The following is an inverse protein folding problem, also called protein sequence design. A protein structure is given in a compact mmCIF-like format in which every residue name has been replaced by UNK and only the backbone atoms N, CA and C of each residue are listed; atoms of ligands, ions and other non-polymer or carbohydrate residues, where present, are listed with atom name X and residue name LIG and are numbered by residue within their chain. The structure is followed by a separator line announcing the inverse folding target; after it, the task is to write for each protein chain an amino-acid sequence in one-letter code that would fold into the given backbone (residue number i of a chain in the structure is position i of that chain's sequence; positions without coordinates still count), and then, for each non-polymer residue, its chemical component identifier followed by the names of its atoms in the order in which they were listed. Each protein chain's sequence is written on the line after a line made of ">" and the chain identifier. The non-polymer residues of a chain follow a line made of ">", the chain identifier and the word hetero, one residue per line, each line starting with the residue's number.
data_IF_739912192120
#
_entry.id   IF_739912192120
#
_cell.length_a   1.000
_cell.length_b   1.000
_cell.length_c   1.000
_cell.angle_alpha   90.00
_cell.angle_beta   90.00
_cell.angle_gamma   90.00
#
_symmetry.space_group_name_H-M   'P 1'
#
loop_
_entity.id
_entity.type
_entity.pdbx_description
1 polymer ?
#
# COMPACT_ATOMS: atom_id res chain seq x y z
N UNK A 1 -1.37 -9.14 15.17
CA UNK A 1 -0.22 -8.55 14.60
C UNK A 1 0.80 -9.92 14.40
N UNK A 2 1.17 -9.20 12.78
CA UNK A 2 2.54 -10.28 12.89
C UNK A 2 3.68 -9.67 12.76
N UNK A 3 4.83 -10.66 13.56
CA UNK A 3 6.26 -9.35 13.89
C UNK A 3 7.07 -9.53 12.59
N UNK A 4 6.43 -10.36 11.56
CA UNK A 4 7.48 -10.00 10.48
C UNK A 4 7.38 -8.19 9.60
N UNK A 5 6.13 -7.87 9.55
CA UNK A 5 5.97 -6.47 9.23
C UNK A 5 6.61 -5.72 10.66
N UNK A 6 6.96 -6.13 11.59
CA UNK A 6 7.62 -4.98 12.38
C UNK A 6 9.43 -5.44 12.08
N UNK A 7 9.79 -6.74 11.65
CA UNK A 7 11.29 -6.70 11.54
C UNK A 7 11.93 -6.93 10.18
N UNK A 8 10.68 -5.90 8.95
CA UNK A 8 10.85 -4.73 8.05
C UNK A 8 11.49 -3.85 8.23
N UNK A 9 11.12 -3.45 9.79
CA UNK A 9 11.37 -1.84 9.69
C UNK A 9 13.20 -1.85 10.35
N UNK A 10 13.69 -1.08 9.40
CA UNK A 10 14.81 -0.37 9.69
C UNK A 10 15.78 -0.27 11.16
N UNK A 11 16.25 -1.10 11.80
CA UNK A 11 17.07 -0.78 13.10
C UNK A 11 18.67 -0.30 12.82
N UNK A 12 18.56 0.53 13.83
CA UNK A 12 20.34 0.57 14.47
C UNK A 12 21.10 -0.21 14.85
N UNK A 13 22.13 -1.00 14.16
CA UNK A 13 23.08 -1.90 14.64
C UNK A 13 23.63 -1.33 16.27
N UNK A 14 23.48 -1.70 17.51
CA UNK A 14 23.80 -1.32 18.62
C UNK A 14 24.86 -2.59 18.84
N UNK A 15 25.07 -3.57 18.21
CA UNK A 15 26.26 -4.55 18.66
C UNK A 15 27.73 -4.51 17.81
N UNK A 16 27.06 -3.51 16.79
CA UNK A 16 28.68 -3.17 15.73
C UNK A 16 29.46 -2.77 17.32
N UNK A 17 30.59 -3.29 17.54
CA UNK A 17 31.74 -2.33 18.60
C UNK A 17 32.31 -1.69 17.83
N UNK A 18 32.28 -1.07 16.17
CA UNK A 18 32.60 0.39 15.90
C UNK A 18 31.14 1.25 15.71
N UNK A 19 29.89 0.77 16.13
CA UNK A 19 28.63 1.47 16.48
C UNK A 19 28.63 2.84 17.15
N UNK A 20 28.68 3.56 16.34
CA UNK A 20 27.77 5.27 16.62
C UNK A 20 27.80 5.67 17.73
N UNK A 21 27.93 5.31 19.06
CA UNK A 21 27.73 5.57 20.70
C UNK A 21 29.01 5.42 21.38
N UNK A 22 29.69 4.86 20.55
CA UNK A 22 30.99 3.95 21.34
C UNK A 22 32.35 5.22 21.11
N UNK A 23 32.86 5.51 22.97
CA UNK A 23 33.75 6.80 22.58
C UNK A 23 33.77 7.87 22.52
N UNK A 24 32.00 8.60 22.58
CA UNK A 24 31.67 9.30 23.25
C UNK A 24 31.61 9.66 24.90
N UNK A 25 32.51 9.94 25.35
CA UNK A 25 32.67 10.33 26.85
C UNK A 25 31.36 11.03 26.97
N UNK A 26 30.44 10.32 28.06
CA UNK A 26 29.12 10.53 28.66
C UNK A 26 29.31 11.82 28.82
N UNK A 27 28.67 12.73 27.78
CA UNK A 27 28.23 14.48 28.13
C UNK A 27 28.37 15.15 29.41
N UNK A 28 29.88 15.36 29.99
CA UNK A 28 29.71 15.88 31.11
C UNK A 28 28.50 17.30 31.48
N UNK A 29 27.60 17.28 32.56
CA UNK A 29 26.88 18.13 32.80
C UNK A 29 27.29 19.42 32.37
N UNK A 30 26.05 20.25 31.84
CA UNK A 30 26.67 21.55 31.22
C UNK A 30 27.40 22.54 32.16
N UNK A 31 28.92 23.35 31.23
CA UNK A 31 29.77 24.06 32.22
C UNK A 31 29.76 25.08 30.80
N UNK A 32 30.17 26.12 31.55
CA UNK A 32 30.35 27.45 30.33
C UNK A 32 31.60 26.80 29.47
N UNK A 33 32.19 26.08 29.72
CA UNK A 33 33.40 25.69 28.96
C UNK A 33 32.92 24.60 27.84
N UNK A 34 31.84 24.01 28.16
CA UNK A 34 31.15 22.92 26.70
C UNK A 34 29.73 23.53 26.32
N UNK A 35 29.19 24.51 26.71
CA UNK A 35 27.87 24.88 25.97
C UNK A 35 27.61 25.07 24.31
N UNK A 36 28.78 24.58 23.87
CA UNK A 36 28.73 24.97 22.56
C UNK A 36 27.21 24.32 21.90
N UNK A 37 27.46 23.38 22.39
CA UNK A 37 26.03 22.24 21.72
C UNK A 37 24.45 22.97 22.13
N UNK A 38 24.16 23.96 23.22
CA UNK A 38 23.56 25.09 23.67
C UNK A 38 23.27 25.82 23.14
N UNK A 39 24.24 26.56 22.50
CA UNK A 39 24.65 27.13 21.64
C UNK A 39 24.29 27.73 20.22
N UNK A 40 24.87 26.49 19.65
CA UNK A 40 24.24 25.64 18.07
C UNK A 40 22.85 25.20 18.41
N UNK A 41 22.26 24.63 19.29
CA UNK A 41 20.69 24.22 18.94
C UNK A 41 19.55 25.07 18.76
N UNK A 42 19.90 25.64 19.15
CA UNK A 42 18.93 27.10 17.94
C UNK A 42 19.17 27.17 16.63
N UNK A 43 20.13 27.30 16.35
CA UNK A 43 21.09 27.62 14.93
C UNK A 43 20.26 25.88 14.26
N UNK A 44 20.88 25.04 14.54
CA UNK A 44 20.46 24.16 14.11
C UNK A 44 18.61 23.33 13.76
N UNK A 45 17.90 24.00 15.28
CA UNK A 45 16.61 23.86 15.18
C UNK A 45 16.03 25.16 13.99
N UNK A 46 16.40 25.95 14.06
CA UNK A 46 16.44 27.09 12.69
C UNK A 46 16.89 26.64 11.32
N UNK A 47 17.84 25.84 11.18
CA UNK A 47 18.27 25.64 9.38
C UNK A 47 17.69 24.82 8.96
N UNK A 48 16.96 25.44 8.53
CA UNK A 48 15.93 24.76 7.21
C UNK A 48 16.97 23.76 6.46
N UNK A 49 16.58 22.92 5.77
CA UNK A 49 17.22 21.77 5.04
C UNK A 49 16.73 19.99 5.49
N UNK A 50 17.15 19.27 4.49
CA UNK A 50 16.86 17.72 4.77
C UNK A 50 17.34 17.19 6.07
N UNK A 51 16.75 17.35 6.43
CA UNK A 51 16.89 16.78 8.20
C UNK A 51 17.11 15.40 8.18
N UNK A 52 15.82 14.70 7.73
CA UNK A 52 15.58 13.62 7.35
C UNK A 52 16.65 12.54 6.20
N UNK A 53 16.72 13.61 5.49
CA UNK A 53 17.45 12.79 4.07
C UNK A 53 19.44 12.65 5.41
N UNK A 54 19.63 13.86 5.93
CA UNK A 54 20.56 13.63 6.33
C UNK A 54 20.81 12.93 7.80
N UNK A 55 19.97 12.46 8.48
CA UNK A 55 19.56 11.58 9.61
C UNK A 55 19.61 9.89 8.36
N UNK A 56 18.88 9.52 7.77
CA UNK A 56 19.13 8.46 6.85
C UNK A 56 20.20 8.64 6.18
N UNK A 57 21.33 9.16 5.76
CA UNK A 57 22.69 9.26 4.87
C UNK A 57 23.68 8.89 6.21
N UNK A 58 23.40 9.30 7.54
CA UNK A 58 24.26 9.47 8.52
C UNK A 58 24.09 8.07 9.16
N UNK A 59 22.61 7.33 8.96
CA UNK A 59 22.46 6.33 9.33
C UNK A 59 22.14 4.68 8.51
N UNK A 60 22.40 4.85 7.58
CA UNK A 60 22.49 4.02 7.05
C UNK A 60 23.63 3.26 6.33
N UNK A 61 24.56 3.64 7.05
CA UNK A 61 25.90 2.63 7.10
C UNK A 61 25.30 1.40 8.00
N UNK A 62 24.01 1.96 9.38
CA UNK A 62 24.19 1.26 11.01
C UNK A 62 22.70 0.95 10.95
N UNK A 63 22.16 0.70 9.58
CA UNK A 63 20.75 0.02 9.69
C UNK A 63 21.03 -1.17 9.49
N UNK A 64 20.52 -2.05 10.28
CA UNK A 64 20.40 -3.74 10.20
C UNK A 64 18.44 -4.09 9.46
N UNK A 65 18.16 -5.04 9.83
CA UNK A 65 16.71 -4.97 9.70
C UNK A 65 16.85 -6.00 11.11
N UNK A 66 15.70 -5.82 11.54
CA UNK A 66 15.18 -6.77 13.23
C UNK A 66 15.65 -8.04 12.73
N UNK A 67 15.24 -8.49 10.97
CA UNK A 67 15.41 -9.93 10.71
C UNK A 67 17.03 -10.81 11.09
N UNK A 68 17.82 -9.45 11.38
CA UNK A 68 19.38 -9.87 10.71
C UNK A 68 19.91 -10.13 12.55
N UNK A 69 18.94 -9.77 13.29
CA UNK A 69 19.30 -10.34 14.91
C UNK A 69 18.38 -11.17 15.44
N UNK A 70 17.35 -12.06 14.12
CA UNK A 70 17.51 -12.68 15.01
C UNK A 70 17.75 -14.42 14.61
N UNK A 71 18.14 -15.39 16.07
CA UNK A 71 19.07 -16.59 16.06
C UNK A 71 18.64 -17.62 14.96
N UNK A 72 19.53 -18.41 14.56
CA UNK A 72 19.15 -18.93 13.49
C UNK A 72 18.15 -20.61 13.61
N UNK A 73 16.96 -20.57 13.49
CA UNK A 73 16.72 -21.94 13.71
C UNK A 73 15.35 -22.38 12.97
N UNK A 74 14.50 -23.34 13.00
CA UNK A 74 13.02 -23.94 12.38
C UNK A 74 12.66 -22.30 12.21
N UNK A 75 12.17 -21.40 13.39
CA UNK A 75 11.53 -20.08 13.47
C UNK A 75 12.01 -19.30 12.51
N UNK A 76 13.12 -19.04 12.57
CA UNK A 76 13.80 -18.26 11.40
C UNK A 76 13.76 -18.67 9.82
N UNK A 77 13.17 -19.80 9.79
CA UNK A 77 13.09 -20.36 8.50
C UNK A 77 11.69 -20.08 8.21
N UNK A 78 10.15 -20.12 8.96
CA UNK A 78 8.87 -19.48 8.49
C UNK A 78 9.16 -17.91 8.52
N UNK A 79 10.09 -17.44 9.59
CA UNK A 79 10.20 -15.76 9.68
C UNK A 79 10.56 -15.35 8.22
N UNK A 80 12.05 -16.28 7.48
CA UNK A 80 12.50 -15.56 6.57
C UNK A 80 11.36 -15.95 5.22
N UNK A 81 10.43 -16.92 5.57
CA UNK A 81 9.57 -16.51 4.14
C UNK A 81 8.51 -15.73 4.55
N UNK A 82 7.87 -15.42 5.68
CA UNK A 82 7.29 -14.22 5.69
C UNK A 82 7.67 -12.67 5.54
N UNK A 83 8.52 -12.96 5.99
CA UNK A 83 9.28 -11.19 5.59
C UNK A 83 9.83 -11.28 4.20
N UNK A 84 10.05 -12.52 3.22
CA UNK A 84 10.42 -11.99 2.09
C UNK A 84 9.52 -11.77 1.52
N UNK A 85 7.96 -12.50 1.76
CA UNK A 85 6.79 -12.17 1.40
C UNK A 85 6.19 -10.62 1.95
N UNK A 86 6.75 -9.69 2.72
CA UNK A 86 5.88 -8.74 2.83
C UNK A 86 7.06 -7.59 2.06
N UNK A 87 8.19 -7.95 1.78
CA UNK A 87 9.09 -7.85 0.92
C UNK A 87 8.61 -7.62 -0.74
N UNK A 88 8.57 -8.32 -0.93
CA UNK A 88 7.41 -9.15 -2.31
C UNK A 88 6.15 -8.09 -2.47
N UNK A 89 5.72 -8.06 -1.15
CA UNK A 89 4.02 -7.02 -1.23
C UNK A 89 4.67 -5.43 -1.73
N UNK A 90 5.63 -5.20 -0.89
CA UNK A 90 6.02 -3.80 -1.46
C UNK A 90 7.07 -3.59 -2.48
N UNK A 91 7.38 -5.02 -3.27
CA UNK A 91 8.23 -4.69 -4.59
C UNK A 91 6.85 -4.44 -5.88
N UNK A 92 6.13 -5.13 -5.36
CA UNK A 92 4.77 -5.17 -6.46
C UNK A 92 4.00 -3.75 -6.46
N UNK A 93 4.08 -3.22 -5.20
CA UNK A 93 3.32 -1.79 -4.82
C UNK A 93 4.02 -0.64 -5.24
N UNK A 94 5.73 -0.73 -5.22
CA UNK A 94 6.38 0.12 -5.84
C UNK A 94 6.53 0.12 -7.64
N UNK A 95 6.80 -1.37 -7.96
CA UNK A 95 7.08 -1.63 -9.33
C UNK A 95 5.93 -1.49 -9.80
N UNK A 96 4.59 -1.56 -9.68
CA UNK A 96 3.28 -1.79 -10.35
C UNK A 96 2.38 -0.98 -9.70
N UNK A 97 2.69 0.36 -9.03
CA UNK A 97 1.71 0.93 -7.79
C UNK A 97 -0.44 0.97 -8.68
N UNK A 98 -0.43 0.97 -9.84
CA UNK A 98 -1.76 0.89 -10.64
C UNK A 98 -2.49 -0.54 -10.91
N UNK A 99 -1.45 -1.76 -10.64
CA UNK A 99 -1.65 -3.17 -10.97
C UNK A 99 -1.56 -3.88 -9.83
N UNK A 100 -2.18 -3.92 -8.62
CA UNK A 100 -2.10 -4.61 -7.51
C UNK A 100 -2.17 -6.33 -7.66
N UNK A 101 -2.83 -7.15 -8.73
CA UNK A 101 -3.18 -7.77 -9.45
C UNK A 101 -1.77 -9.03 -9.84
N UNK A 102 -0.96 -8.20 -9.87
CA UNK A 102 0.52 -8.88 -10.53
C UNK A 102 1.24 -9.68 -9.20
N UNK A 103 0.68 -9.58 -7.90
CA UNK A 103 0.46 -10.35 -6.75
C UNK A 103 0.19 -11.85 -7.12
N UNK A 104 -0.68 -12.40 -8.09
CA UNK A 104 -1.26 -13.60 -8.29
C UNK A 104 -0.54 -14.49 -8.93
N UNK A 105 0.61 -13.55 -9.63
CA UNK A 105 1.61 -14.16 -10.16
C UNK A 105 2.44 -14.73 -8.92
N UNK A 106 2.96 -13.98 -8.47
CA UNK A 106 4.13 -14.00 -7.52
C UNK A 106 3.59 -14.83 -6.53
N UNK A 107 2.29 -15.29 -5.79
CA UNK A 107 2.05 -15.64 -5.18
C UNK A 107 2.12 -17.19 -5.40
N UNK A 108 1.44 -17.54 -6.94
CA UNK A 108 1.51 -18.85 -7.58
C UNK A 108 3.16 -19.37 -7.73
N UNK A 109 3.74 -18.29 -8.02
CA UNK A 109 5.39 -19.00 -8.30
C UNK A 109 6.15 -19.34 -6.87
N UNK A 110 5.60 -18.64 -5.91
CA UNK A 110 6.02 -19.08 -4.54
C UNK A 110 5.56 -20.33 -4.17
N UNK A 111 4.20 -20.33 -4.36
CA UNK A 111 3.76 -22.17 -4.27
C UNK A 111 4.23 -23.14 -4.55
N UNK A 112 4.23 -23.17 -6.07
CA UNK A 112 5.43 -23.66 -7.43
C UNK A 112 6.78 -24.02 -6.75
N UNK A 113 7.32 -22.61 -6.68
CA UNK A 113 8.88 -23.18 -6.12
C UNK A 113 9.53 -23.72 -5.10
N UNK A 114 8.35 -23.13 -4.30
CA UNK A 114 9.43 -23.20 -2.69
C UNK A 114 8.18 -23.70 -2.07
N UNK A 115 7.17 -24.76 -2.09
CA UNK A 115 6.13 -25.41 -1.38
C UNK A 115 7.29 -25.59 -0.13
N UNK A 116 5.99 -25.19 1.24
CA UNK A 116 6.54 -25.72 2.63
C UNK A 116 6.28 -26.90 2.82
N UNK A 117 7.13 -27.40 3.56
CA UNK A 117 7.10 -29.09 3.68
C UNK A 117 6.24 -29.48 4.85
N UNK A 118 5.58 -30.94 3.90
CA UNK A 118 4.54 -31.27 4.56
C UNK A 118 4.38 -31.53 6.22
N UNK A 119 3.21 -31.64 6.54
CA UNK A 119 2.67 -31.93 8.07
C UNK A 119 2.37 -33.28 8.24
N UNK A 120 3.18 -33.83 9.20
CA UNK A 120 2.39 -35.51 9.46
C UNK A 120 1.69 -35.16 10.26
N UNK A 121 0.25 -35.45 10.35
CA UNK A 121 -0.61 -35.94 11.15
C UNK A 121 -1.05 -37.44 11.92
N UNK A 122 -0.67 -37.94 12.60
CA UNK A 122 -1.72 -39.38 13.19
C UNK A 122 -3.38 -39.72 12.82
N UNK A 123 -3.38 -40.17 11.60
CA UNK A 123 -5.10 -40.22 11.18
C UNK A 123 -5.31 -41.86 11.81
N UNK A 124 -6.17 -42.51 12.47
CA UNK A 124 -6.66 -44.02 12.65
C UNK A 124 -5.32 -44.66 12.71
N UNK A 125 -4.37 -44.15 13.40
CA UNK A 125 -3.35 -45.45 13.38
C UNK A 125 -2.00 -45.06 12.38
N UNK A 126 -2.53 -44.64 11.25
CA UNK A 126 -1.36 -44.11 9.84
C UNK A 126 -0.93 -43.04 10.47
N UNK A 127 0.20 -42.44 9.77
CA UNK A 127 1.34 -41.54 9.42
C UNK A 127 0.53 -41.10 8.33
N UNK A 128 -0.32 -39.87 7.94
CA UNK A 128 -0.56 -39.23 6.71
C UNK A 128 0.32 -37.66 6.74
N UNK A 129 0.54 -37.37 5.28
CA UNK A 129 1.46 -36.77 5.14
C UNK A 129 0.15 -35.13 4.66
N UNK A 130 -0.13 -34.12 5.09
CA UNK A 130 -0.94 -33.10 4.49
C UNK A 130 -0.36 -31.68 4.46
N UNK A 131 -0.50 -31.32 3.42
CA UNK A 131 -0.42 -29.93 2.88
C UNK A 131 -0.33 -29.13 3.91
N UNK A 132 1.09 -28.13 4.13
CA UNK A 132 1.00 -26.95 5.17
C UNK A 132 -0.20 -26.18 5.15
N UNK A 133 -1.13 -26.40 6.16
CA UNK A 133 -1.63 -25.24 6.39
C UNK A 133 -2.24 -24.22 6.06
N UNK A 134 -0.67 -23.02 5.74
CA UNK A 134 -0.83 -22.25 4.85
C UNK A 134 -0.81 -22.38 3.57
N UNK A 135 -0.77 -23.39 3.17
CA UNK A 135 -0.47 -23.41 1.33
C UNK A 135 -2.21 -23.95 0.94
N UNK A 136 -2.56 -24.37 2.22
CA UNK A 136 -4.17 -24.86 2.09
C UNK A 136 -4.72 -23.48 1.91
N UNK A 137 -4.41 -22.57 3.34
CA UNK A 137 -5.19 -21.78 3.10
C UNK A 137 -5.25 -20.31 1.68
N UNK A 138 -3.89 -20.59 1.01
CA UNK A 138 -3.69 -20.03 0.22
C UNK A 138 -4.62 -20.36 -1.21
N UNK A 139 -4.39 -22.05 -1.49
CA UNK A 139 -5.48 -23.13 -2.48
C UNK A 139 -6.70 -22.30 -2.17
N UNK A 140 -6.85 -22.52 -1.08
CA UNK A 140 -8.14 -22.28 -0.64
C UNK A 140 -8.91 -20.72 -1.31
N UNK A 141 -7.90 -19.57 -0.90
CA UNK A 141 -8.09 -18.40 -1.40
C UNK A 141 -8.40 -18.33 -2.70
N UNK A 142 -7.41 -18.97 -3.69
CA UNK A 142 -7.77 -18.91 -5.00
C UNK A 142 -9.14 -19.80 -5.65
N UNK A 143 -9.36 -20.72 -4.95
CA UNK A 143 -10.61 -21.30 -5.52
C UNK A 143 -11.76 -20.61 -4.81
N UNK A 144 -11.99 -20.15 -3.80
CA UNK A 144 -12.75 -18.95 -3.31
C UNK A 144 -13.16 -17.88 -4.32
N UNK A 145 -12.22 -17.10 -4.88
CA UNK A 145 -11.97 -15.90 -5.56
C UNK A 145 -12.25 -16.77 -7.39
N UNK A 146 -12.14 -17.70 -7.78
CA UNK A 146 -12.03 -18.21 -9.18
C UNK A 146 -13.69 -18.40 -9.11
N UNK A 147 -14.51 -18.70 -8.09
CA UNK A 147 -15.73 -19.04 -7.76
C UNK A 147 -16.44 -17.99 -8.11
N UNK A 148 -16.24 -16.85 -6.90
CA UNK A 148 -16.54 -15.42 -7.15
C UNK A 148 -16.55 -14.58 -9.09
N UNK A 149 -15.56 -14.72 -9.21
CA UNK A 149 -15.24 -13.76 -10.69
C UNK A 149 -15.75 -14.79 -11.84
N UNK A 150 -16.03 -16.32 -11.37
CA UNK A 150 -16.88 -17.02 -12.43
C UNK A 150 -18.49 -16.24 -12.51
N UNK A 151 -18.78 -15.85 -10.74
CA UNK A 151 -19.92 -15.62 -11.11
C UNK A 151 -20.65 -13.91 -11.69
N UNK A 152 -19.22 -13.11 -11.19
CA UNK A 152 -19.24 -12.17 -11.88
C UNK A 152 -19.52 -11.70 -12.91
N UNK A 153 -18.75 -13.05 -14.13
CA UNK A 153 -19.18 -12.98 -15.08
C UNK A 153 -20.26 -13.12 -15.43
N UNK A 154 -21.12 -13.75 -14.84
CA UNK A 154 -22.53 -14.23 -15.20
C UNK A 154 -23.16 -12.75 -14.54
N UNK A 155 -22.92 -11.78 -14.43
CA UNK A 155 -23.30 -10.49 -13.64
C UNK A 155 -24.09 -10.37 -12.25
N UNK A 156 -23.98 -11.54 -11.26
CA UNK A 156 -24.30 -11.26 -10.11
C UNK A 156 -23.87 -12.41 -9.24
N UNK A 157 -23.17 -12.14 -7.83
CA UNK A 157 -22.27 -12.37 -7.03
C UNK A 157 -23.21 -12.59 -5.80
N UNK A 158 -22.97 -14.28 -5.55
CA UNK A 158 -23.99 -14.67 -4.01
C UNK A 158 -23.46 -14.20 -2.96
N UNK A 159 -24.09 -13.11 -2.25
CA UNK A 159 -23.63 -12.45 -0.67
C UNK A 159 -22.64 -13.24 -0.11
N UNK A 160 -22.94 -14.12 0.33
CA UNK A 160 -22.39 -15.72 0.75
C UNK A 160 -21.18 -15.80 0.37
N UNK A 161 -20.53 -16.17 -0.46
CA UNK A 161 -19.58 -16.58 -1.55
C UNK A 161 -18.85 -15.25 -1.11
N UNK A 162 -19.40 -13.88 -1.47
CA UNK A 162 -18.55 -12.33 -1.60
C UNK A 162 -18.53 -12.48 0.31
N UNK A 163 -18.97 -12.70 1.33
CA UNK A 163 -18.13 -12.90 2.97
C UNK A 163 -17.06 -14.03 2.80
N UNK A 164 -17.30 -15.25 2.33
CA UNK A 164 -16.68 -16.00 2.93
C UNK A 164 -15.09 -15.42 2.06
N UNK A 165 -15.17 -14.83 0.88
CA UNK A 165 -14.23 -14.83 0.12
C UNK A 165 -13.42 -13.07 1.26
N UNK A 166 -14.21 -12.52 1.76
CA UNK A 166 -13.99 -11.67 2.73
C UNK A 166 -13.07 -11.93 3.78
N UNK A 167 -13.76 -13.11 4.12
CA UNK A 167 -12.77 -13.85 5.60
C UNK A 167 -11.45 -13.80 5.26
N UNK A 168 -10.85 -13.98 4.17
CA UNK A 168 -9.43 -13.88 3.78
C UNK A 168 -8.96 -12.75 4.09
N UNK A 169 -9.33 -11.82 4.17
CA UNK A 169 -8.96 -10.43 4.83
C UNK A 169 -8.64 -10.38 6.57
N UNK A 170 -9.03 -11.59 7.32
CA UNK A 170 -9.13 -11.26 8.69
C UNK A 170 -7.98 -12.12 9.08
N UNK A 171 -7.53 -12.90 8.74
CA UNK A 171 -6.40 -13.85 8.77
C UNK A 171 -5.55 -13.37 7.91
N UNK A 172 -4.17 -12.34 8.91
CA UNK A 172 -2.99 -11.54 8.38
C UNK A 172 -2.32 -13.05 7.87
N UNK A 173 -2.42 -12.73 6.13
CA UNK A 173 -1.57 -13.34 5.32
C UNK A 173 -0.45 -12.43 4.34
N UNK A 174 1.19 -12.23 4.90
CA UNK A 174 1.84 -11.11 4.05
C UNK A 174 1.48 -11.09 2.44
N UNK A 175 1.46 -11.69 1.86
CA UNK A 175 1.37 -11.87 0.26
C UNK A 175 -0.22 -11.74 -0.36
N UNK A 176 -1.07 -12.27 0.62
CA UNK A 176 -2.49 -12.17 -0.04
C UNK A 176 -3.81 -11.76 1.19
N UNK A 177 -3.21 -10.87 2.23
CA UNK A 177 -4.60 -10.28 3.05
C UNK A 177 -4.82 -8.82 2.21
N UNK A 178 -3.87 -8.36 2.31
CA UNK A 178 -3.49 -6.85 1.63
C UNK A 178 -4.11 -6.68 -0.04
N UNK A 179 -3.59 -8.10 -0.21
CA UNK A 179 -4.49 -7.47 -1.90
C UNK A 179 -5.95 -8.16 -2.23
N UNK A 180 -6.33 -9.03 -1.15
CA UNK A 180 -7.45 -9.44 -0.82
C UNK A 180 -8.44 -8.56 -0.86
N UNK A 181 -7.98 -6.88 -0.43
CA UNK A 181 -8.94 -6.37 -0.37
C UNK A 181 -9.35 -5.55 -1.23
N UNK A 182 -8.25 -5.14 -2.85
CA UNK A 182 -8.22 -4.86 -3.63
C UNK A 182 -9.36 -5.64 -4.79
N UNK A 183 -9.05 -7.10 -4.46
CA UNK A 183 -10.05 -8.29 -5.15
C UNK A 183 -11.67 -7.66 -4.68
N UNK A 184 -11.87 -7.51 -3.67
CA UNK A 184 -13.18 -7.35 -3.33
C UNK A 184 -14.05 -5.87 -3.58
N UNK A 185 -12.68 -4.61 -3.60
CA UNK A 185 -13.43 -3.70 -4.63
C UNK A 185 -13.31 -3.88 -6.12
N UNK A 186 -12.50 -4.47 -6.77
CA UNK A 186 -12.67 -4.78 -7.82
C UNK A 186 -13.81 -6.06 -8.42
N UNK A 187 -14.21 -7.19 -7.40
CA UNK A 187 -15.53 -7.38 -7.59
C UNK A 187 -17.06 -6.15 -7.58
N UNK A 188 -16.70 -5.39 -6.69
CA UNK A 188 -17.85 -4.51 -6.71
C UNK A 188 -17.98 -3.11 -7.62
N UNK A 189 -16.58 -3.06 -8.16
CA UNK A 189 -17.13 -2.33 -9.24
C UNK A 189 -17.85 -3.22 -10.45
N UNK A 190 -17.05 -4.47 -10.95
CA UNK A 190 -17.94 -5.49 -11.79
C UNK A 190 -18.92 -5.55 -11.86
N UNK A 191 -19.80 -6.03 -10.33
CA UNK A 191 -20.71 -6.18 -10.19
C UNK A 191 -22.13 -4.55 -10.05
N UNK A 192 -21.67 -3.40 -10.06
CA UNK A 192 -22.03 -2.46 -10.30
C UNK A 192 -22.19 -1.69 -8.74
N UNK A 193 -21.58 -1.83 -7.76
CA UNK A 193 -21.08 -1.03 -6.77
C UNK A 193 -22.43 -1.88 -5.20
N UNK A 194 -22.47 -3.21 -5.68
CA UNK A 194 -24.05 -3.68 -4.50
C UNK A 194 -23.76 -3.66 -3.19
N UNK A 195 -22.55 -3.49 -2.40
CA UNK A 195 -22.77 -3.08 -1.07
C UNK A 195 -21.51 -2.03 -1.18
N UNK A 196 -21.59 -0.53 -1.33
CA UNK A 196 -21.18 0.63 -1.26
C UNK A 196 -20.19 0.61 0.48
N UNK A 197 -20.83 0.74 1.31
CA UNK A 197 -20.63 0.73 2.58
C UNK A 197 -19.35 -0.51 2.71
N UNK A 198 -19.47 -1.65 2.18
CA UNK A 198 -18.40 -2.85 2.18
C UNK A 198 -17.21 -2.31 1.97
N UNK A 199 -17.35 -1.80 0.00
CA UNK A 199 -16.33 -1.17 -1.06
C UNK A 199 -15.96 -0.48 -0.17
N UNK A 200 -16.11 1.11 0.60
CA UNK A 200 -15.68 1.32 1.00
C UNK A 200 -14.49 1.47 2.22
N UNK A 201 -14.97 0.54 2.89
CA UNK A 201 -14.42 -0.30 3.78
C UNK A 201 -13.35 -0.99 3.38
N UNK A 202 -13.21 -1.67 2.18
CA UNK A 202 -12.06 -2.37 1.46
C UNK A 202 -11.41 -1.17 0.97
N UNK A 203 -11.68 -0.18 0.13
CA UNK A 203 -11.18 1.20 -0.13
C UNK A 203 -10.12 1.93 0.89
N UNK A 204 -10.33 1.81 1.83
CA UNK A 204 -10.09 2.58 3.34
C UNK A 204 -9.00 2.09 3.49
N UNK A 205 -9.03 0.49 3.36
CA UNK A 205 -8.15 -0.34 4.36
C UNK A 205 -7.10 -0.23 3.46
N UNK A 206 -7.00 -0.28 1.99
CA UNK A 206 -5.81 -0.16 0.73
C UNK A 206 -5.37 1.00 0.44
N UNK A 207 -6.13 1.87 1.31
CA UNK A 207 -5.15 3.32 1.19
C UNK A 207 -4.66 3.87 3.06
N UNK A 208 -4.99 3.23 3.75
CA UNK A 208 -4.80 3.77 5.41
C UNK A 208 -3.43 2.59 5.80
N UNK A 209 -4.26 1.18 5.20
CA UNK A 209 -3.20 -0.34 5.86
C UNK A 209 -2.18 -0.16 4.68
N UNK A 210 -1.62 0.30 3.48
CA UNK A 210 -0.59 -0.07 2.55
C UNK A 210 0.59 0.32 3.47
N UNK A 211 1.69 -0.08 3.29
CA UNK A 211 3.05 -0.65 3.50
C UNK A 211 3.52 0.71 3.21
N UNK A 212 4.69 1.51 4.12
CA UNK A 212 5.51 2.71 3.08
C UNK A 212 5.97 2.47 2.29
N UNK A 213 5.86 3.46 1.18
CA UNK A 213 6.42 3.61 -0.47
C UNK A 213 5.77 2.96 -0.73
N UNK A 214 4.28 2.78 -0.54
CA UNK A 214 3.25 2.56 -2.25
C UNK A 214 2.97 3.92 -2.87
N UNK A 215 2.93 3.46 -3.67
CA UNK A 215 2.89 4.58 -5.04
C UNK A 215 1.46 4.81 -5.77
N UNK A 216 0.43 3.83 -5.57
CA UNK A 216 -0.95 3.53 -5.84
C UNK A 216 -1.46 4.95 -6.20
N UNK A 217 -1.53 5.89 -6.69
CA UNK A 217 -2.36 6.92 -6.76
C UNK A 217 -4.06 6.76 -7.04
N UNK A 218 -4.41 5.89 -7.82
CA UNK A 218 -5.58 5.56 -8.50
C UNK A 218 -6.49 5.37 -7.83
N UNK A 219 -6.09 4.36 -6.49
CA UNK A 219 -6.99 3.79 -5.63
C UNK A 219 -7.59 4.97 -4.36
N UNK A 220 -6.03 6.13 -4.00
CA UNK A 220 -6.91 7.14 -3.17
C UNK A 220 -7.61 8.06 -4.14
N UNK A 221 -7.46 8.07 -4.97
CA UNK A 221 -8.35 9.12 -5.88
C UNK A 221 -9.78 8.65 -6.06
N UNK A 222 -10.18 7.11 -6.25
CA UNK A 222 -10.89 6.37 -6.10
C UNK A 222 -12.10 6.38 -4.86
N UNK A 223 -11.09 6.48 -4.10
CA UNK A 223 -11.90 6.13 -2.55
C UNK A 223 -12.10 7.36 -2.15
N UNK A 224 -11.34 8.69 -2.84
CA UNK A 224 -11.89 10.19 -2.47
C UNK A 224 -13.44 10.55 -3.20
N UNK A 225 -13.38 9.45 -4.47
CA UNK A 225 -14.32 10.08 -5.60
C UNK A 225 -15.57 9.47 -4.96
N UNK A 226 -15.90 7.76 -4.16
CA UNK A 226 -16.63 7.49 -3.75
C UNK A 226 -17.47 8.17 -2.46
N UNK A 227 -16.63 8.60 -2.00
CA UNK A 227 -17.15 9.82 -0.71
C UNK A 227 -17.40 10.82 -1.12
N UNK A 228 -17.25 11.47 -2.25
CA UNK A 228 -17.89 12.65 -2.78
C UNK A 228 -18.89 12.44 -3.19
N UNK A 229 -19.30 11.11 -3.82
CA UNK A 229 -20.16 10.42 -5.09
C UNK A 229 -21.65 10.42 -3.73
N UNK A 230 -21.35 9.43 -2.71
CA UNK A 230 -22.16 8.88 -1.69
C UNK A 230 -22.02 9.21 -0.30
N UNK A 231 -22.22 10.31 0.35
CA UNK A 231 -21.55 11.10 1.33
C UNK A 231 -22.41 10.82 2.31
N UNK A 232 -23.19 9.97 2.02
CA UNK A 232 -24.04 9.47 3.32
C UNK A 232 -23.69 7.73 3.75
N UNK A 233 -22.49 7.56 3.20
CA UNK A 233 -21.73 6.41 3.67
C UNK A 233 -20.75 6.74 4.84
N UNK A 234 -20.46 8.05 5.44
CA UNK A 234 -20.65 8.48 6.41
C UNK A 234 -21.29 9.12 7.29
N UNK A 235 -21.10 9.24 8.40
CA UNK A 235 -22.28 9.35 9.47
C UNK A 235 -22.49 10.90 9.57
N UNK A 236 -21.55 11.64 9.65
CA UNK A 236 -21.84 12.78 9.56
C UNK A 236 -20.55 13.84 8.82
N UNK A 237 -21.10 15.21 8.51
CA UNK A 237 -20.22 16.34 8.17
C UNK A 237 -18.51 16.67 8.56
N UNK A 238 -18.40 16.54 9.85
CA UNK A 238 -17.31 15.89 10.63
C UNK A 238 -15.95 14.81 10.05
N UNK A 239 -17.12 14.06 10.13
CA UNK A 239 -16.47 12.52 9.45
C UNK A 239 -15.81 12.42 8.12
N UNK A 240 -17.04 13.26 7.04
CA UNK A 240 -16.70 13.69 5.92
C UNK A 240 -15.50 14.20 5.40
N UNK A 241 -15.39 15.38 6.37
CA UNK A 241 -14.65 16.11 5.92
C UNK A 241 -13.02 15.41 6.77
N UNK A 242 -12.96 14.68 7.76
CA UNK A 242 -12.07 14.18 7.91
C UNK A 242 -10.99 13.12 7.30
N UNK A 243 -11.82 12.13 6.38
CA UNK A 243 -12.11 11.17 5.37
C UNK A 243 -11.44 11.98 4.28
N UNK A 244 -12.46 13.31 3.47
CA UNK A 244 -11.73 13.58 2.22
C UNK A 244 -9.94 14.08 2.84
N UNK A 245 -9.84 15.08 3.85
CA UNK A 245 -8.90 15.62 3.82
C UNK A 245 -7.75 14.67 3.97
N UNK A 246 -7.89 13.59 4.87
CA UNK A 246 -7.08 12.51 4.97
C UNK A 246 -6.53 11.79 4.07
N UNK A 247 -7.10 11.70 2.66
CA UNK A 247 -6.97 10.67 1.42
C UNK A 247 -6.81 12.26 0.33
N UNK A 248 -6.75 13.12 0.54
CA UNK A 248 -5.92 14.62 -0.21
C UNK A 248 -5.01 14.66 0.65
N UNK A 249 -4.60 13.83 1.92
CA UNK A 249 -3.08 13.94 2.40
C UNK A 249 -2.55 13.29 1.96
N UNK A 250 -3.24 11.93 1.84
CA UNK A 250 -2.46 10.52 1.08
C UNK A 250 -1.86 10.61 -0.34
N UNK A 251 -2.73 11.23 -0.77
CA UNK A 251 -2.79 11.92 -2.35
C UNK A 251 -1.70 12.20 -2.58
N UNK A 252 -1.51 13.50 -1.95
CA UNK A 252 -0.12 14.47 -1.49
C UNK A 252 0.67 13.62 -1.33
N UNK A 253 1.02 12.75 -0.07
CA UNK A 253 2.29 11.52 0.49
C UNK A 253 2.90 10.57 -1.20
N UNK A 254 1.52 10.02 -1.22
CA UNK A 254 2.34 8.89 -2.42
C UNK A 254 2.95 9.82 -4.12
N UNK A 255 1.70 10.51 -4.31
CA UNK A 255 2.57 11.76 -5.48
C UNK A 255 3.97 11.94 -5.41
N UNK A 256 4.17 12.17 -3.61
CA UNK A 256 5.55 12.80 -3.88
C UNK A 256 6.15 11.51 -3.82
N UNK A 257 6.27 10.47 -2.94
CA UNK A 257 7.03 9.42 -3.68
C UNK A 257 7.09 8.76 -4.68
N UNK A 258 6.19 9.13 -5.72
CA UNK A 258 5.91 8.76 -7.05
C UNK A 258 7.38 9.65 -7.93
N UNK A 259 7.75 10.40 -7.12
CA UNK A 259 9.39 11.28 -8.04
C UNK A 259 9.76 10.25 -8.79
N UNK A 260 10.58 10.03 -10.01
CA UNK A 260 11.13 8.85 -10.23
C UNK A 260 10.49 7.71 -11.06
N UNK A 261 9.12 7.77 -10.50
CA UNK A 261 8.54 6.58 -11.20
C UNK A 261 8.20 6.58 -12.95
N UNK A 262 9.08 5.60 -13.02
CA UNK A 262 8.53 5.60 -14.91
C UNK A 262 7.30 4.80 -15.34
N UNK A 263 6.05 5.39 -15.62
CA UNK A 263 5.28 5.13 -15.90
C UNK A 263 5.38 4.23 -16.98
N UNK A 264 4.85 2.62 -17.26
CA UNK A 264 4.83 1.62 -18.67
C UNK A 264 3.71 2.16 -19.70
N UNK A 265 3.16 3.03 -19.38
CA UNK A 265 1.99 3.48 -20.70
C UNK A 265 1.75 5.22 -20.21
N UNK A 266 1.89 6.10 -21.06
CA UNK A 266 1.87 7.36 -21.08
C UNK A 266 0.35 8.08 -21.06
N UNK A 267 -0.49 6.99 -21.87
CA UNK A 267 -2.10 7.58 -22.09
C UNK A 267 -2.81 6.84 -20.57
N UNK A 268 -2.43 6.07 -19.62
CA UNK A 268 -2.51 5.57 -18.86
C UNK A 268 -2.17 6.46 -17.59
N UNK A 269 -0.82 6.80 -17.58
CA UNK A 269 -0.51 7.77 -16.25
C UNK A 269 -0.77 9.15 -16.98
N UNK A 270 -1.59 9.48 -18.09
CA UNK A 270 -2.25 10.33 -18.35
C UNK A 270 -3.75 10.66 -17.90
N UNK A 271 -4.87 9.54 -17.82
CA UNK A 271 -5.76 9.08 -17.28
C UNK A 271 -6.22 9.17 -15.90
N UNK A 272 -4.96 8.39 -15.10
CA UNK A 272 -4.67 8.70 -13.60
C UNK A 272 -4.54 10.33 -12.78
N UNK A 273 -3.68 11.12 -13.79
CA UNK A 273 -2.86 12.37 -13.66
C UNK A 273 -4.63 13.17 -13.43
N UNK A 274 -5.59 13.17 -14.76
CA UNK A 274 -6.83 14.01 -14.82
C UNK A 274 -7.64 13.57 -13.98
N UNK A 275 -7.71 12.39 -13.57
CA UNK A 275 -9.11 11.55 -12.67
C UNK A 275 -8.21 12.10 -10.76
N UNK A 276 -6.98 12.15 -11.03
CA UNK A 276 -6.69 13.32 -9.54
C UNK A 276 -6.87 14.27 -9.52
N UNK A 277 -6.57 14.72 -10.58
CA UNK A 277 -6.70 16.61 -10.69
C UNK A 277 -8.16 16.95 -10.25
N UNK A 278 -9.08 16.39 -10.96
CA UNK A 278 -10.40 16.61 -10.85
C UNK A 278 -11.18 16.19 -9.42
N UNK A 279 -10.47 14.50 -9.15
CA UNK A 279 -11.70 14.71 -7.87
C UNK A 279 -10.99 15.10 -6.57
N UNK A 280 -9.35 15.84 -6.47
CA UNK A 280 -8.90 16.55 -5.65
C UNK A 280 -9.47 17.92 -5.37
N UNK A 281 -9.87 18.78 -6.96
CA UNK A 281 -10.73 20.09 -7.01
C UNK A 281 -11.67 19.54 -6.21
N UNK A 282 -12.98 18.47 -6.67
CA UNK A 282 -14.09 18.18 -6.30
C UNK A 282 -13.93 18.10 -4.57
N UNK A 283 -13.73 17.53 -4.09
CA UNK A 283 -13.04 17.30 -2.60
C UNK A 283 -12.53 18.72 -2.14
N UNK A 284 -11.63 19.38 -2.41
CA UNK A 284 -11.50 20.93 -1.58
C UNK A 284 -12.86 21.70 -1.73
N UNK A 285 -13.45 21.92 -2.85
CA UNK A 285 -15.04 22.37 -3.05
C UNK A 285 -15.88 21.47 -1.45
N UNK A 286 -16.38 20.25 -1.85
CA UNK A 286 -16.85 19.66 -0.97
C UNK A 286 -16.84 19.55 0.46
N UNK A 287 -15.12 19.56 0.93
CA UNK A 287 -14.82 20.37 2.04
C UNK A 287 -15.15 21.54 2.78
N UNK A 288 -15.22 22.25 1.80
CA UNK A 288 -15.45 23.47 2.05
C UNK A 288 -17.16 23.87 2.43
N UNK A 289 -17.98 23.12 2.36
CA UNK A 289 -19.52 22.49 2.61
C UNK A 289 -19.41 22.27 4.11
N UNK A 290 -18.66 21.49 4.12
CA UNK A 290 -18.19 20.49 5.63
C UNK A 290 -17.57 21.18 6.82
N UNK A 291 -16.78 22.49 6.12
CA UNK A 291 -15.84 22.92 7.03
C UNK A 291 -15.94 23.60 8.41
N UNK A 292 -17.71 24.29 8.34
CA UNK A 292 -17.67 24.95 9.09
C UNK A 292 -18.29 23.84 10.28
N UNK A 293 -18.69 23.04 10.00
CA UNK A 293 -19.31 21.19 10.99
C UNK A 293 -17.85 20.90 11.60
N UNK A 294 -16.58 20.99 10.95
CA UNK A 294 -15.46 20.25 11.55
C UNK A 294 -14.40 21.50 12.26
N UNK A 295 -15.77 22.74 12.35
CA UNK A 295 -14.72 23.93 13.36
C UNK A 295 -13.91 25.08 12.41
N UNK A 296 -13.98 24.55 10.94
CA UNK A 296 -13.05 25.06 10.14
C UNK A 296 -12.95 26.61 9.59
N UNK A 297 -12.18 27.46 9.50
CA UNK A 297 -12.41 28.74 9.66
C UNK A 297 -12.36 28.69 7.56
N UNK A 298 -12.70 30.07 7.16
CA UNK A 298 -12.75 30.31 5.89
C UNK A 298 -11.31 29.93 5.26
N UNK A 299 -10.66 31.18 6.69
CA UNK A 299 -9.06 30.93 6.23
C UNK A 299 -8.08 29.86 6.24
N UNK A 300 -8.63 28.50 7.36
CA UNK A 300 -8.26 27.79 6.86
C UNK A 300 -8.07 26.82 6.12
N UNK A 301 -9.57 26.57 5.05
CA UNK A 301 -9.79 26.26 4.17
C UNK A 301 -9.04 26.85 2.52
N UNK A 302 -8.87 28.37 2.67
CA UNK A 302 -8.14 28.90 1.46
C UNK A 302 -6.79 28.69 1.92
N UNK A 303 -6.30 28.58 3.21
CA UNK A 303 -4.87 28.15 3.18
C UNK A 303 -4.36 26.56 2.71
N UNK A 304 -5.47 25.64 3.13
CA UNK A 304 -5.62 23.70 3.20
C UNK A 304 -5.91 24.27 1.23
N UNK A 305 -6.91 24.83 0.46
CA UNK A 305 -6.71 24.79 -0.74
C UNK A 305 -5.25 25.88 -1.33
N UNK A 306 -4.81 26.46 -1.31
CA UNK A 306 -3.54 27.24 -1.47
C UNK A 306 -2.57 26.13 -1.30
N UNK A 307 -2.30 25.22 0.02
CA UNK A 307 -1.21 24.28 0.16
C UNK A 307 -1.62 23.03 -0.84
N UNK A 308 -2.63 22.16 -1.27
CA UNK A 308 -2.81 21.37 -2.10
C UNK A 308 -2.86 21.83 -3.80
N UNK A 309 -3.33 22.66 -4.00
CA UNK A 309 -3.02 22.80 -5.50
C UNK A 309 -1.06 23.34 -5.57
N UNK A 310 -0.67 24.28 -4.55
CA UNK A 310 0.93 24.01 -4.83
C UNK A 310 1.42 22.51 -5.09
N UNK A 311 1.36 21.69 -3.91
CA UNK A 311 1.72 20.43 -3.83
C UNK A 311 1.31 19.16 -4.18
N UNK A 312 0.33 19.42 -4.94
CA UNK A 312 -0.36 17.92 -5.77
C UNK A 312 -1.20 18.30 -6.81
N UNK A 313 -2.09 19.56 -7.09
CA UNK A 313 -2.30 19.60 -7.99
C UNK A 313 -1.85 20.58 -9.37
N UNK A 314 -0.66 21.72 -9.29
CA UNK A 314 0.15 22.10 -9.96
C UNK A 314 0.98 21.32 -10.38
N UNK A 315 1.74 20.46 -9.29
CA UNK A 315 3.02 19.45 -9.82
C UNK A 315 1.94 18.56 -10.73
N UNK A 316 0.85 18.06 -11.07
CA UNK A 316 -0.12 16.89 -11.25
C UNK A 316 0.52 17.47 -12.47
N UNK A 317 -0.57 18.49 -12.97
CA UNK A 317 -0.89 19.25 -14.15
C UNK A 317 0.86 19.77 -15.21
N UNK A 318 1.51 19.96 -14.39
CA UNK A 318 2.97 19.75 -14.89
C UNK A 318 3.42 19.04 -15.51
N UNK A 319 3.52 17.79 -14.67
CA UNK A 319 3.53 16.35 -15.17
C UNK A 319 2.78 15.85 -16.64
N UNK A 320 1.23 16.24 -16.59
CA UNK A 320 1.08 15.97 -17.65
C UNK A 320 1.40 16.82 -18.96
N UNK A 321 1.77 18.22 -18.74
CA UNK A 321 2.21 18.48 -19.93
C UNK A 321 3.44 18.60 -20.26
N UNK A 322 4.45 18.22 -19.29
CA UNK A 322 5.51 17.91 -20.07
C UNK A 322 6.43 16.89 -20.32
N UNK A 323 5.76 15.86 -19.53
CA UNK A 323 6.38 14.41 -19.60
C UNK A 323 5.10 13.31 -20.32
N UNK A 324 3.74 13.59 -19.93
CA UNK A 324 3.00 13.22 -20.78
C UNK A 324 2.55 13.22 -21.92
N UNK A 325 3.03 14.51 -22.36
CA UNK A 325 2.21 14.84 -23.70
C UNK A 325 3.83 14.63 -24.36
N UNK A 326 5.19 14.73 -24.29
CA UNK A 326 5.78 14.30 -24.75
C UNK A 326 6.26 12.89 -25.27
N UNK A 327 5.63 12.12 -24.00
CA UNK A 327 5.86 10.80 -24.51
C UNK A 327 4.82 9.83 -25.60
N UNK A 328 3.21 10.62 -25.47
CA UNK A 328 2.61 10.59 -25.82
C UNK A 328 2.82 10.82 -27.66
N UNK A 329 3.58 11.51 -28.27
CA UNK A 329 3.93 12.38 -28.77
C UNK A 329 5.03 11.89 -29.58
N UNK A 330 5.80 11.27 -28.95
CA UNK A 330 7.25 10.25 -29.34
C UNK A 330 7.26 8.50 -28.66
N UNK A 331 6.25 7.82 -28.48
CA UNK A 331 6.40 6.52 -28.36
C UNK A 331 4.76 6.03 -29.50
N UNK A 332 5.61 4.70 -30.50
CA UNK A 332 4.23 4.51 -31.28
C UNK A 332 3.22 4.04 -30.31
N UNK A 333 2.35 4.05 -30.51
CA UNK A 333 0.64 3.24 -30.09
C UNK A 333 1.38 1.76 -30.27
N UNK A 334 1.77 1.36 -28.71
CA UNK A 334 2.65 0.11 -28.86
C UNK A 334 1.37 -0.78 -28.86
N UNK A 335 1.62 -2.29 -29.19
CA UNK A 335 0.50 -2.79 -28.98
C UNK A 335 0.29 -3.52 -27.32
N UNK A 336 1.21 -3.21 -26.76
CA UNK A 336 1.38 -3.39 -25.05
C UNK A 336 0.59 -2.03 -24.38
N UNK A 337 -0.53 -1.82 -24.87
CA UNK A 337 -1.96 -1.41 -24.14
C UNK A 337 -2.46 -2.63 -23.37
N UNK A 338 -1.59 -3.73 -23.86
CA UNK A 338 -2.53 -5.25 -22.99
C UNK A 338 -2.06 -5.47 -21.67
N UNK A 339 -1.42 -4.63 -20.85
CA UNK A 339 -2.00 -4.69 -19.21
C UNK A 339 -3.53 -4.78 -19.16
N UNK A 340 -4.14 -4.72 -20.41
CA UNK A 340 -5.69 -4.95 -20.06
C UNK A 340 -5.64 -6.37 -19.53
N UNK A 341 -4.88 -7.48 -20.21
CA UNK A 341 -5.03 -8.70 -19.86
C UNK A 341 -4.79 -8.74 -18.29
N UNK A 342 -4.46 -8.38 -17.28
CA UNK A 342 -4.77 -8.22 -16.09
C UNK A 342 -5.80 -7.84 -15.81
N UNK A 343 -7.10 -7.38 -16.02
CA UNK A 343 -7.77 -6.70 -15.68
C UNK A 343 -9.24 -7.82 -16.03
N UNK A 344 -8.81 -8.54 -17.12
CA UNK A 344 -9.86 -9.66 -17.39
C UNK A 344 -9.40 -10.73 -15.89
N UNK A 345 -10.55 -11.68 -15.32
CA UNK A 345 -10.21 -12.68 -14.70
C UNK A 345 -9.33 -13.78 -15.23
N UNK A 346 -8.93 -14.04 -14.42
CA UNK A 346 -7.93 -15.69 -14.77
C UNK A 346 -9.11 -16.10 -14.51
N UNK A 347 -10.19 -16.79 -15.12
CA UNK A 347 -11.04 -17.97 -14.73
C UNK A 347 -9.53 -18.71 -14.90
N UNK A 348 -9.52 -19.54 -13.65
CA UNK A 348 -8.89 -20.75 -13.47
C UNK A 348 -9.69 -22.11 -13.77
N UNK A 349 -9.60 -23.08 -14.55
CA UNK A 349 -9.97 -23.86 -14.35
C UNK A 349 -8.86 -24.72 -13.42
N UNK A 350 -9.91 -25.33 -12.34
CA UNK A 350 -9.24 -25.82 -11.37
C UNK A 350 -8.17 -27.24 -11.24
N UNK A 351 -8.34 -27.79 -12.58
CA UNK A 351 -7.65 -28.37 -13.30
C UNK A 351 -6.12 -28.21 -13.06
N UNK A 352 -5.85 -26.96 -13.35
CA UNK A 352 -4.12 -26.14 -13.34
C UNK A 352 -3.69 -26.16 -12.09
N UNK A 353 -4.54 -26.39 -10.81
CA UNK A 353 -3.36 -26.62 -9.43
C UNK A 353 -3.13 -28.08 -9.58
N UNK A 354 -1.51 -28.15 -9.34
CA UNK A 354 -1.27 -29.42 -9.07
C UNK A 354 -1.96 -30.17 -7.62
N UNK A 355 -2.97 -31.95 -8.67
CA UNK A 355 -3.13 -32.50 -7.58
C UNK A 355 -2.60 -33.23 -7.34
N UNK A 356 -1.91 -33.25 -5.95
CA UNK A 356 -0.64 -34.14 -5.11
C UNK A 356 -1.40 -35.09 -4.67
#
# INVERSE_FOLDING_TARGET
>A
RDWSEVAALAVVDTSDPVGLFEHVERTRAVRAGNARMLLSSGREAARWGDKSGEIRSAFAPHQLRLADAVGRGEDYAEFARRFSAVVQQLEILTAMPDTPWAYRKSLRMEMQRHPRPAVEKVRNGSIVQEAHPADEYRKSYFESLGNVLQQVAEGSVDPLLLRQLAGFTMRYEPLLSHFAHYELVRIHELTGHQSPAMELRHRLHTVFYSQPGDLSVDVVADALQQILEDPELLPDDVTRFDYANALVQQLVDRWNHRRGYEPRSARRAQHVVDHCVSVTNSALDAMSGWAEAAGMTNADMLARRRFVTKTLVSPLRQYREQVLAHRIRTEPPTAEDTADFGNLPLLLDPSELPTN
#
